data_IF_938017284746
#
_entry.id   IF_938017284746
#
_cell.length_a   1.000
_cell.length_b   1.000
_cell.length_c   1.000
_cell.angle_alpha   90.00
_cell.angle_beta   90.00
_cell.angle_gamma   90.00
#
_symmetry.space_group_name_H-M   'P 1'
#
loop_
_entity.id
_entity.type
_entity.pdbx_description
1 polymer ?
#
# COMPACT_ATOMS: atom_id res chain seq x y z
N UNK A 1 16.49 -27.95 15.98
CA UNK A 1 15.67 -27.97 14.49
C UNK A 1 15.66 -26.36 14.58
N UNK A 2 15.62 -25.88 12.65
CA UNK A 2 14.90 -24.26 12.73
C UNK A 2 13.87 -24.20 11.72
N UNK A 3 12.92 -23.36 12.31
CA UNK A 3 11.71 -23.30 11.87
C UNK A 3 11.67 -21.73 11.57
N UNK A 4 11.26 -21.85 10.04
CA UNK A 4 11.11 -20.46 9.17
C UNK A 4 10.89 -20.01 7.64
N UNK A 5 10.20 -19.10 7.72
CA UNK A 5 9.01 -18.96 6.71
C UNK A 5 9.65 -18.67 5.37
N UNK A 6 10.83 -18.09 5.78
CA UNK A 6 12.36 -17.38 4.84
C UNK A 6 13.51 -17.51 5.91
N UNK A 7 14.57 -18.00 5.39
CA UNK A 7 15.98 -18.24 5.52
C UNK A 7 16.38 -17.09 5.79
N UNK A 8 16.16 -15.47 5.26
CA UNK A 8 16.73 -14.85 5.08
C UNK A 8 16.67 -13.76 3.92
N UNK A 9 17.14 -13.00 3.80
CA UNK A 9 17.33 -11.82 2.42
C UNK A 9 18.67 -11.81 1.88
N UNK A 10 18.88 -12.75 1.72
CA UNK A 10 19.99 -13.48 0.38
C UNK A 10 21.22 -14.79 1.07
N UNK A 11 21.84 -15.03 0.32
CA UNK A 11 22.90 -16.19 0.41
C UNK A 11 23.43 -15.93 1.77
N UNK A 12 23.97 -15.65 1.35
CA UNK A 12 25.53 -15.09 2.93
C UNK A 12 24.61 -15.02 3.88
N UNK A 13 23.51 -14.02 4.35
CA UNK A 13 22.57 -14.11 5.54
C UNK A 13 22.20 -15.41 5.76
N UNK A 14 21.86 -16.35 5.13
CA UNK A 14 21.08 -17.47 4.94
C UNK A 14 22.66 -18.95 5.61
N UNK A 15 23.46 -18.91 4.99
CA UNK A 15 24.72 -19.37 5.36
C UNK A 15 25.19 -19.32 6.72
N UNK A 16 25.27 -17.42 7.13
CA UNK A 16 25.02 -17.39 8.35
C UNK A 16 24.99 -18.03 9.48
N UNK A 17 23.15 -17.96 9.72
CA UNK A 17 21.87 -18.28 10.01
C UNK A 17 22.44 -20.07 10.25
N UNK A 18 22.76 -20.47 9.16
CA UNK A 18 23.11 -22.16 8.96
C UNK A 18 23.98 -22.41 10.05
N UNK A 19 25.25 -22.09 9.88
CA UNK A 19 26.52 -21.59 10.61
C UNK A 19 26.33 -21.48 12.24
N UNK A 20 25.52 -20.62 12.27
CA UNK A 20 25.17 -20.07 13.53
C UNK A 20 24.64 -20.77 14.52
N UNK A 21 23.81 -21.63 14.26
CA UNK A 21 22.45 -22.63 14.58
C UNK A 21 22.89 -23.96 14.64
N UNK A 22 24.26 -24.14 13.55
CA UNK A 22 25.11 -25.32 13.35
C UNK A 22 24.21 -26.52 12.25
N UNK A 23 23.41 -25.95 11.61
CA UNK A 23 22.43 -26.88 10.82
C UNK A 23 23.16 -27.55 9.62
N UNK A 24 23.29 -28.72 9.51
CA UNK A 24 23.34 -29.25 7.97
C UNK A 24 23.10 -29.64 6.95
N UNK A 25 21.70 -29.58 7.38
CA UNK A 25 20.32 -29.73 6.56
C UNK A 25 19.38 -28.93 6.37
N UNK A 26 19.05 -28.13 5.19
CA UNK A 26 17.95 -27.54 4.66
C UNK A 26 16.74 -28.58 4.14
N UNK A 27 15.57 -28.45 4.46
CA UNK A 27 14.54 -28.98 3.93
C UNK A 27 13.66 -27.78 3.74
N UNK A 28 12.86 -27.80 2.44
CA UNK A 28 11.62 -26.63 1.96
C UNK A 28 10.75 -27.73 1.55
N UNK A 29 9.78 -27.02 2.03
CA UNK A 29 8.17 -27.10 1.31
C UNK A 29 7.97 -26.28 0.36
N UNK A 30 7.45 -26.11 -0.73
CA UNK A 30 6.50 -25.02 -1.25
C UNK A 30 5.20 -25.90 -1.34
N UNK A 31 4.48 -24.61 -1.81
CA UNK A 31 3.12 -24.68 -2.85
C UNK A 31 2.68 -25.95 -3.19
N UNK A 32 3.52 -26.33 -4.16
CA UNK A 32 3.75 -27.45 -4.97
C UNK A 32 3.97 -28.73 -4.83
N UNK A 33 4.96 -28.48 -3.67
CA UNK A 33 5.16 -29.70 -2.92
C UNK A 33 4.25 -30.95 -2.69
N UNK A 34 4.66 -32.15 -3.35
CA UNK A 34 3.44 -32.85 -3.66
C UNK A 34 3.07 -33.67 -2.16
N UNK A 35 3.63 -33.30 -0.59
CA UNK A 35 3.25 -33.71 0.64
C UNK A 35 2.80 -32.35 1.16
N UNK A 36 2.27 -31.34 0.17
CA UNK A 36 1.48 -29.75 1.12
C UNK A 36 0.85 -29.58 0.28
N UNK A 37 0.71 -29.29 -1.29
CA UNK A 37 -0.33 -29.75 -1.96
C UNK A 37 -1.58 -30.23 -1.97
N UNK A 38 -2.33 -31.10 -1.44
CA UNK A 38 -3.50 -32.20 -1.27
C UNK A 38 -4.01 -30.95 0.28
N UNK A 39 -2.81 -30.95 0.83
CA UNK A 39 -3.88 -29.77 2.36
C UNK A 39 -3.72 -28.51 1.78
N UNK A 40 -3.19 -27.86 0.71
CA UNK A 40 -3.70 -26.54 0.45
C UNK A 40 -5.63 -26.05 -0.33
N UNK A 41 -5.64 -25.58 0.46
CA UNK A 41 -6.89 -25.00 0.77
C UNK A 41 -6.64 -23.58 -0.34
N UNK A 42 -6.61 -23.46 -1.55
CA UNK A 42 -6.01 -21.90 -2.24
C UNK A 42 -7.31 -21.13 -2.15
N UNK A 43 -7.14 -19.92 -1.32
CA UNK A 43 -7.54 -19.16 -1.62
C UNK A 43 -6.96 -18.13 -3.11
N UNK A 44 -7.51 -17.97 -4.22
CA UNK A 44 -7.15 -17.33 -5.22
C UNK A 44 -7.13 -15.92 -4.54
N UNK A 45 -6.40 -14.82 -5.10
CA UNK A 45 -6.59 -13.54 -5.25
C UNK A 45 -7.30 -12.98 -6.05
N UNK A 46 -8.12 -12.27 -6.93
CA UNK A 46 -8.95 -11.63 -7.86
C UNK A 46 -8.48 -10.15 -8.02
N UNK A 47 -7.81 -10.21 -9.35
CA UNK A 47 -7.14 -8.47 -9.34
C UNK A 47 -8.63 -7.82 -9.93
N UNK A 48 -8.83 -7.08 -9.30
CA UNK A 48 -10.09 -5.85 -9.95
C UNK A 48 -9.30 -4.79 -10.63
N UNK A 49 -8.90 -4.19 -12.04
CA UNK A 49 -8.46 -3.43 -12.00
C UNK A 49 -9.40 -2.08 -12.48
N UNK A 50 -9.42 -0.68 -12.05
CA UNK A 50 -10.40 0.14 -12.46
C UNK A 50 -9.38 1.45 -13.32
N UNK A 51 -10.26 1.98 -13.71
CA UNK A 51 -9.68 3.43 -14.57
C UNK A 51 -9.55 4.53 -14.05
N UNK A 52 -8.87 5.33 -14.16
CA UNK A 52 -8.81 6.81 -13.30
C UNK A 52 -9.63 8.01 -14.16
N UNK A 53 -10.36 8.25 -13.85
CA UNK A 53 -11.50 9.46 -14.64
C UNK A 53 -10.74 10.37 -15.22
N UNK A 54 -11.28 10.82 -16.34
CA UNK A 54 -10.62 11.53 -17.25
C UNK A 54 -10.04 13.12 -16.55
N UNK A 55 -10.93 13.67 -15.25
CA UNK A 55 -10.40 14.36 -14.83
C UNK A 55 -9.26 14.43 -13.44
N UNK A 56 -9.20 12.91 -13.26
CA UNK A 56 -8.10 12.52 -12.60
C UNK A 56 -6.29 12.21 -13.57
N UNK A 57 -7.27 12.21 -14.63
CA UNK A 57 -5.87 11.77 -15.70
C UNK A 57 -5.27 13.42 -15.97
N UNK A 58 -6.32 14.46 -16.32
CA UNK A 58 -5.91 15.72 -16.29
C UNK A 58 -5.13 16.46 -15.13
N UNK A 59 -5.40 15.65 -13.87
CA UNK A 59 -4.58 16.17 -12.80
C UNK A 59 -3.14 15.51 -12.82
N UNK A 60 -3.62 13.64 -13.13
CA UNK A 60 -2.21 13.52 -13.09
C UNK A 60 -1.24 13.69 -13.72
N UNK A 61 -1.08 14.12 -15.22
CA UNK A 61 -0.52 14.39 -16.20
C UNK A 61 0.67 15.24 -16.06
N UNK A 62 0.31 16.85 -15.61
CA UNK A 62 1.39 17.59 -14.94
C UNK A 62 1.96 17.28 -13.84
N UNK A 63 1.47 17.09 -12.76
CA UNK A 63 2.15 16.38 -11.81
C UNK A 63 3.09 15.39 -12.03
N UNK A 64 2.59 14.30 -12.95
CA UNK A 64 3.55 13.55 -13.23
C UNK A 64 4.95 13.98 -14.00
N UNK A 65 4.29 15.17 -14.77
CA UNK A 65 5.41 15.50 -15.60
C UNK A 65 6.80 16.54 -14.10
N UNK A 66 5.92 17.44 -13.56
CA UNK A 66 6.50 18.44 -12.32
C UNK A 66 7.89 17.44 -11.41
N UNK A 67 7.19 15.86 -11.36
CA UNK A 67 8.01 15.20 -10.49
C UNK A 67 9.31 14.71 -11.48
N UNK A 68 8.77 14.31 -12.52
CA UNK A 68 10.02 13.72 -13.70
C UNK A 68 10.95 15.09 -14.21
N UNK A 69 10.77 16.22 -14.72
CA UNK A 69 11.33 17.69 -14.17
C UNK A 69 12.23 17.70 -13.39
N UNK A 70 11.45 17.24 -12.09
CA UNK A 70 12.55 17.81 -10.37
C UNK A 70 13.74 16.47 -10.46
N UNK A 71 12.98 15.25 -10.71
CA UNK A 71 13.98 14.17 -11.00
C UNK A 71 15.05 14.27 -12.12
N UNK A 72 14.67 14.74 -13.12
CA UNK A 72 15.34 14.87 -14.17
C UNK A 72 17.26 16.07 -13.38
N UNK A 73 16.45 16.86 -12.97
CA UNK A 73 17.36 17.95 -12.06
C UNK A 73 18.20 17.64 -11.83
N UNK A 74 17.77 16.82 -10.37
CA UNK A 74 18.66 15.97 -9.20
C UNK A 74 19.87 15.11 -10.05
N UNK A 75 19.62 14.30 -11.38
CA UNK A 75 20.31 13.62 -12.25
C UNK A 75 21.21 15.13 -13.00
N UNK A 76 20.90 15.33 -13.60
CA UNK A 76 21.61 16.79 -13.63
C UNK A 76 22.83 17.60 -12.86
N UNK A 77 22.16 17.26 -11.56
CA UNK A 77 23.01 18.08 -10.57
C UNK A 77 24.34 16.89 -9.70
N UNK A 78 23.86 15.48 -10.48
CA UNK A 78 24.50 14.45 -10.02
C UNK A 78 23.91 13.50 -9.02
N UNK A 79 23.10 13.90 -8.60
CA UNK A 79 21.91 12.88 -7.42
C UNK A 79 20.97 11.66 -8.61
N UNK A 80 20.90 10.37 -7.71
CA UNK A 80 19.90 9.33 -8.28
C UNK A 80 19.88 9.00 -9.74
N UNK A 81 21.79 8.62 -9.81
CA UNK A 81 21.65 8.46 -11.24
C UNK A 81 21.94 6.93 -11.39
N UNK A 82 21.68 6.18 -10.18
CA UNK A 82 21.83 4.78 -9.75
C UNK A 82 20.57 3.61 -10.52
N UNK A 83 19.80 4.54 -10.93
CA UNK A 83 18.60 4.42 -11.04
C UNK A 83 17.91 4.88 -12.17
N UNK A 84 16.90 4.31 -13.22
CA UNK A 84 16.06 5.06 -14.53
C UNK A 84 15.48 5.65 -13.76
N UNK A 85 14.69 7.63 -13.93
CA UNK A 85 13.55 7.96 -13.07
C UNK A 85 12.35 7.14 -12.80
N UNK A 86 12.06 6.85 -14.08
CA UNK A 86 10.57 6.15 -14.34
C UNK A 86 10.78 4.47 -12.40
N UNK A 87 11.78 4.09 -12.54
CA UNK A 87 11.99 3.14 -11.25
C UNK A 87 12.40 3.60 -9.80
N UNK A 88 12.73 5.15 -9.65
CA UNK A 88 12.57 5.90 -8.75
C UNK A 88 11.85 6.10 -7.51
N UNK A 89 12.08 5.71 -6.12
CA UNK A 89 10.65 5.17 -5.33
C UNK A 89 10.85 6.57 -4.46
N UNK A 90 9.74 6.60 -3.72
CA UNK A 90 9.72 7.88 -2.63
C UNK A 90 10.84 7.60 -1.86
N UNK A 91 11.33 6.50 -1.28
CA UNK A 91 12.06 6.12 -0.35
C UNK A 91 13.62 6.45 -0.61
N UNK A 92 13.73 6.29 -2.75
CA UNK A 92 14.77 6.89 -3.12
C UNK A 92 15.35 8.64 -2.82
N UNK A 93 14.34 9.09 -3.02
CA UNK A 93 13.79 10.71 -2.45
C UNK A 93 14.21 11.16 -1.30
N UNK A 94 13.75 10.72 -0.39
CA UNK A 94 13.54 10.64 0.93
C UNK A 94 15.53 10.48 1.15
N UNK A 95 16.27 9.33 0.76
CA UNK A 95 17.48 9.20 1.25
C UNK A 95 18.35 10.22 0.39
N UNK A 96 18.19 10.60 -0.87
CA UNK A 96 18.51 11.90 -1.66
C UNK A 96 18.31 13.18 -0.63
N UNK A 97 17.55 13.48 0.19
CA UNK A 97 17.32 14.69 0.78
C UNK A 97 18.22 14.72 2.11
N UNK A 98 18.51 13.23 2.89
CA UNK A 98 19.15 13.20 3.71
C UNK A 98 20.54 13.36 3.41
N UNK A 99 21.18 12.71 2.01
CA UNK A 99 22.64 12.76 1.84
C UNK A 99 22.85 14.09 1.14
N UNK A 100 21.73 15.06 0.28
CA UNK A 100 21.96 16.48 0.11
C UNK A 100 22.18 17.42 2.03
N UNK A 101 21.53 17.34 2.90
CA UNK A 101 21.80 17.98 3.99
C UNK A 101 22.71 17.57 4.59
N UNK A 102 23.37 16.34 4.81
CA UNK A 102 24.80 15.88 4.73
C UNK A 102 26.17 16.97 4.12
N UNK A 103 25.54 16.98 3.01
CA UNK A 103 26.70 17.52 1.79
C UNK A 103 26.64 19.35 1.93
N UNK A 104 25.17 19.57 2.03
CA UNK A 104 25.44 21.04 2.60
C UNK A 104 26.12 21.20 4.15
N UNK A 105 25.63 20.46 4.94
CA UNK A 105 26.55 20.96 6.46
C UNK A 105 27.63 20.79 6.36
N UNK A 106 28.61 20.20 4.69
CA UNK A 106 29.92 20.24 4.62
C UNK A 106 30.49 21.49 4.25
N UNK A 107 29.86 21.58 2.87
CA UNK A 107 30.01 22.42 2.00
C UNK A 107 28.77 23.40 1.54
N UNK A 108 28.49 24.62 1.54
CA UNK A 108 27.72 25.45 1.21
C UNK A 108 28.11 25.98 -0.38
N UNK A 109 27.36 25.04 -1.35
CA UNK A 109 27.40 25.89 -2.71
C UNK A 109 25.81 26.00 -3.45
N UNK A 110 25.51 26.44 -4.64
CA UNK A 110 24.79 27.26 -5.14
C UNK A 110 23.91 26.23 -5.93
N UNK A 111 24.97 25.07 -6.55
CA UNK A 111 24.57 23.55 -7.07
C UNK A 111 23.58 22.64 -6.12
N UNK A 112 24.50 22.57 -4.80
CA UNK A 112 23.36 22.31 -3.61
C UNK A 112 22.16 22.55 -3.00
N UNK A 113 21.91 24.07 -2.98
CA UNK A 113 20.93 24.59 -2.80
C UNK A 113 20.16 24.33 -3.74
N UNK A 114 20.04 24.42 -4.75
CA UNK A 114 19.35 24.11 -6.14
C UNK A 114 18.47 22.54 -6.23
N UNK A 115 19.86 21.42 -5.99
CA UNK A 115 19.15 20.53 -5.89
C UNK A 115 18.36 19.93 -4.89
N UNK A 116 18.65 20.31 -3.47
CA UNK A 116 17.75 20.26 -2.22
C UNK A 116 15.79 21.01 -2.69
N UNK A 117 16.39 22.26 -3.36
CA UNK A 117 15.08 22.45 -3.65
C UNK A 117 14.79 21.40 -5.01
N UNK A 118 15.04 21.21 -5.52
CA UNK A 118 14.75 20.22 -7.02
C UNK A 118 13.81 18.56 -6.21
N UNK A 119 14.55 18.07 -5.10
CA UNK A 119 14.17 17.17 -4.19
C UNK A 119 13.03 17.20 -3.37
N UNK A 120 13.02 18.90 -2.88
CA UNK A 120 11.70 19.30 -2.13
C UNK A 120 10.72 19.41 -3.22
N UNK A 121 10.46 19.75 -4.32
CA UNK A 121 9.49 20.05 -5.59
C UNK A 121 9.11 17.77 -5.47
N UNK A 122 10.31 17.07 -5.57
CA UNK A 122 9.92 16.12 -6.38
C UNK A 122 9.36 15.18 -4.85
N UNK A 123 9.57 15.29 -3.99
CA UNK A 123 9.04 14.89 -3.07
C UNK A 123 7.98 15.35 -2.77
N UNK A 124 7.17 16.31 -3.18
CA UNK A 124 6.01 17.26 -2.52
C UNK A 124 5.13 16.59 -3.86
N UNK A 125 5.96 16.44 -5.67
CA UNK A 125 4.78 16.20 -6.08
C UNK A 125 4.63 14.51 -6.37
N UNK A 126 5.34 13.49 -5.39
CA UNK A 126 5.57 12.35 -5.52
C UNK A 126 4.47 11.89 -4.34
N UNK A 127 4.28 13.02 -3.61
CA UNK A 127 2.70 12.72 -2.69
C UNK A 127 1.44 13.24 -2.73
N UNK A 128 1.56 14.10 -3.76
CA UNK A 128 0.74 14.18 -4.22
C UNK A 128 0.09 13.61 -4.99
N UNK A 129 0.74 12.86 -5.97
CA UNK A 129 0.56 11.72 -6.93
C UNK A 129 0.23 10.64 -6.24
N UNK A 130 0.36 10.25 -4.76
CA UNK A 130 0.46 9.65 -4.07
C UNK A 130 -1.87 9.66 -3.05
N UNK A 131 -1.99 10.89 -2.95
CA UNK A 131 -3.28 11.30 -2.82
C UNK A 131 -4.39 11.21 -3.66
N UNK A 132 -3.68 11.54 -5.39
CA UNK A 132 -4.45 11.60 -6.56
C UNK A 132 -4.75 10.17 -6.51
N UNK A 133 -3.96 9.34 -6.75
CA UNK A 133 -3.71 7.71 -7.25
C UNK A 133 -5.11 7.09 -6.32
N UNK A 134 -4.50 7.09 -4.94
CA UNK A 134 -5.14 6.58 -4.13
C UNK A 134 -6.03 7.05 -3.45
N UNK A 135 -6.27 8.04 -2.91
CA UNK A 135 -7.43 9.23 -2.38
C UNK A 135 -8.70 9.44 -3.24
N UNK A 136 -7.95 10.49 -3.76
CA UNK A 136 -8.73 11.19 -5.05
C UNK A 136 -8.80 12.37 -5.04
N UNK A 137 -9.29 13.11 -5.56
CA UNK A 137 -8.73 14.78 -5.84
C UNK A 137 -9.50 15.94 -4.52
N UNK A 138 -10.34 15.29 -3.53
CA UNK A 138 -10.21 16.20 -2.84
C UNK A 138 -9.26 15.86 -1.44
N UNK A 139 -8.64 14.81 -1.08
CA UNK A 139 -7.75 14.89 -0.37
C UNK A 139 -6.44 15.69 -1.03
N UNK A 140 -6.64 16.04 -2.15
CA UNK A 140 -4.75 16.63 -2.82
C UNK A 140 -5.47 17.99 -2.93
N UNK A 141 -6.83 18.45 -2.70
CA UNK A 141 -7.39 19.30 -2.25
C UNK A 141 -6.94 20.06 -1.13
N UNK A 142 -7.56 19.58 0.09
CA UNK A 142 -7.19 19.51 1.21
C UNK A 142 -5.81 19.96 1.48
N UNK A 143 -4.42 19.06 0.96
CA UNK A 143 -3.17 19.43 1.15
C UNK A 143 -2.78 20.35 0.56
N UNK A 144 -3.39 20.46 -0.50
CA UNK A 144 -2.80 22.24 -1.71
C UNK A 144 -2.96 23.39 -0.58
N UNK A 145 -4.47 23.16 -0.18
CA UNK A 145 -4.87 24.07 0.95
C UNK A 145 -3.84 24.34 1.71
N UNK A 146 -3.78 23.55 2.76
CA UNK A 146 -3.24 23.33 4.33
C UNK A 146 -1.34 23.65 3.70
N UNK A 147 -0.59 23.18 2.89
CA UNK A 147 0.34 23.45 1.79
C UNK A 147 0.51 25.20 1.87
N UNK A 148 -0.51 26.01 1.44
CA UNK A 148 -0.44 27.27 1.05
C UNK A 148 -0.35 27.84 2.13
N UNK A 149 -1.17 27.82 3.46
CA UNK A 149 -1.25 27.79 5.10
C UNK A 149 -0.19 27.98 5.25
N UNK A 150 0.61 26.99 5.50
CA UNK A 150 2.21 26.39 5.73
C UNK A 150 2.99 27.50 4.98
N UNK A 151 2.79 28.10 3.90
CA UNK A 151 3.62 29.15 3.09
C UNK A 151 4.85 28.01 2.36
N UNK A 152 4.25 26.68 1.65
CA UNK A 152 5.06 26.22 1.47
C UNK A 152 5.62 26.31 0.10
N UNK A 153 6.59 26.59 -0.30
CA UNK A 153 7.24 27.01 -1.90
C UNK A 153 6.79 26.25 -3.12
N UNK A 154 6.62 25.06 -2.92
CA UNK A 154 6.20 24.02 -3.91
C UNK A 154 4.87 25.06 -4.36
N UNK A 155 3.61 25.23 -3.24
CA UNK A 155 2.43 25.68 -4.05
C UNK A 155 2.51 27.06 -4.79
N UNK A 156 3.57 27.77 -4.43
CA UNK A 156 3.92 28.66 -5.50
C UNK A 156 5.09 28.46 -6.77
N UNK A 157 5.18 27.39 -7.05
CA UNK A 157 5.09 27.01 -8.36
C UNK A 157 4.36 27.18 -9.29
N UNK A 158 4.27 27.59 -10.42
CA UNK A 158 3.53 27.72 -11.58
C UNK A 158 2.64 26.50 -11.86
N UNK A 159 3.95 25.16 -12.28
CA UNK A 159 3.08 24.17 -12.29
C UNK A 159 2.56 23.64 -11.49
N UNK A 160 2.14 24.15 -10.28
CA UNK A 160 2.06 23.74 -8.49
C UNK A 160 0.68 24.37 -9.03
N UNK A 161 0.63 25.68 -9.04
CA UNK A 161 -0.89 26.68 -9.27
C UNK A 161 -1.68 26.07 -10.42
N UNK A 162 -1.26 25.52 -11.62
CA UNK A 162 -2.07 24.95 -12.41
C UNK A 162 -2.93 23.53 -11.83
N UNK A 163 -1.68 22.70 -11.52
CA UNK A 163 -2.36 21.60 -10.86
C UNK A 163 -3.23 21.69 -9.60
N UNK A 164 -3.30 23.18 -8.80
CA UNK A 164 -4.25 23.12 -8.40
C UNK A 164 -5.69 23.65 -8.96
N UNK A 165 -5.38 24.41 -9.80
CA UNK A 165 -6.81 24.81 -10.43
C UNK A 165 -7.45 23.81 -11.24
N UNK A 166 -6.74 22.54 -11.64
CA UNK A 166 -7.36 21.44 -12.16
C UNK A 166 -8.33 20.87 -10.62
N UNK A 167 -7.45 20.88 -10.01
CA UNK A 167 -7.96 19.84 -8.54
C UNK A 167 -9.44 20.74 -8.28
N UNK A 168 -9.30 22.15 -8.07
CA UNK A 168 -10.43 22.76 -7.38
C UNK A 168 -11.59 22.43 -9.15
N UNK A 169 -11.65 22.60 -9.89
CA UNK A 169 -11.98 22.14 -11.33
C UNK A 169 -13.12 20.32 -11.12
N UNK A 170 -11.85 19.54 -11.02
CA UNK A 170 -12.58 18.42 -10.86
C UNK A 170 -12.70 17.88 -9.10
N UNK A 171 -12.64 18.99 -8.20
CA UNK A 171 -13.08 19.03 -6.62
C UNK A 171 -14.28 17.95 -6.60
N UNK A 172 -15.36 17.45 -7.14
CA UNK A 172 -16.32 16.52 -6.77
C UNK A 172 -16.77 15.12 -7.48
N UNK A 173 -14.96 15.05 -8.04
CA UNK A 173 -15.04 13.34 -8.39
C UNK A 173 -14.64 13.09 -7.02
N UNK A 174 -15.68 11.98 -6.86
CA UNK A 174 -14.56 10.46 -6.39
C UNK A 174 -13.91 9.56 -6.96
N UNK A 175 -13.38 8.79 -6.27
CA UNK A 175 -11.85 7.75 -7.09
C UNK A 175 -13.14 6.50 -7.34
N UNK A 176 -12.72 6.42 -8.79
CA UNK A 176 -13.70 5.26 -9.34
C UNK A 176 -13.39 3.74 -8.29
N UNK A 177 -12.48 3.83 -7.87
CA UNK A 177 -12.41 2.70 -6.81
C UNK A 177 -13.39 2.89 -5.81
N UNK A 178 -13.83 3.52 -5.58
CA UNK A 178 -15.40 3.44 -4.26
C UNK A 178 -15.89 3.09 -4.91
N UNK A 179 -16.44 3.39 -6.50
CA UNK A 179 -17.42 2.76 -6.80
C UNK A 179 -17.55 1.16 -7.35
N UNK A 180 -16.56 1.18 -7.67
CA UNK A 180 -16.10 -0.66 -7.50
C UNK A 180 -16.39 -1.39 -6.54
N UNK A 181 -15.81 -1.14 -5.79
CA UNK A 181 -15.72 -1.41 -3.89
C UNK A 181 -17.06 -1.34 -3.69
N UNK A 182 -17.90 -0.51 -3.85
CA UNK A 182 -19.45 -0.39 -3.23
C UNK A 182 -19.81 -1.43 -4.10
N UNK A 183 -19.87 -1.62 -4.95
CA UNK A 183 -20.67 -2.83 -6.19
C UNK A 183 -20.53 -4.14 -5.42
N UNK A 184 -19.07 -4.26 -5.08
CA UNK A 184 -19.06 -5.35 -5.03
C UNK A 184 -19.27 -5.71 -3.69
N UNK A 185 -19.09 -4.88 -2.43
CA UNK A 185 -19.73 -5.16 -1.14
C UNK A 185 -21.16 -5.09 -1.19
N UNK A 186 -22.58 -4.26 -2.00
CA UNK A 186 -23.39 -4.55 -2.67
C UNK A 186 -24.35 -5.74 -2.66
N UNK A 187 -23.13 -6.80 -3.45
CA UNK A 187 -22.92 -7.88 -4.11
C UNK A 187 -23.09 -8.77 -3.16
N UNK A 188 -22.23 -8.50 -2.34
CA UNK A 188 -21.86 -9.91 -1.36
C UNK A 188 -23.20 -9.50 -0.03
N UNK A 189 -23.50 -8.09 0.16
CA UNK A 189 -24.69 -8.16 1.20
C UNK A 189 -26.13 -8.32 0.89
N UNK A 190 -26.05 -8.82 -0.78
CA UNK A 190 -27.28 -9.62 -1.16
C UNK A 190 -27.44 -11.03 -0.42
N UNK A 191 -26.68 -11.82 0.49
CA UNK A 191 -26.53 -12.40 1.91
C UNK A 191 -26.69 -11.63 3.10
N UNK A 192 -27.56 -11.61 3.80
CA UNK A 192 -27.67 -10.67 4.97
C UNK A 192 -26.76 -11.04 6.18
N UNK A 193 -26.42 -12.41 6.29
CA UNK A 193 -25.55 -12.84 7.49
C UNK A 193 -23.91 -12.41 6.76
N UNK A 194 -23.47 -12.12 5.75
CA UNK A 194 -22.37 -12.47 4.92
C UNK A 194 -21.48 -11.07 5.60
N UNK A 195 -20.16 -11.43 5.94
CA UNK A 195 -19.60 -10.30 6.16
C UNK A 195 -18.11 -9.66 5.65
N UNK A 196 -17.68 -8.39 5.55
CA UNK A 196 -17.01 -8.32 4.30
C UNK A 196 -15.71 -7.42 5.24
N UNK A 197 -14.67 -8.08 5.05
CA UNK A 197 -13.53 -7.02 5.27
C UNK A 197 -12.87 -6.08 4.17
N UNK A 198 -12.58 -4.61 4.16
CA UNK A 198 -11.77 -4.31 3.48
C UNK A 198 -10.67 -3.48 4.34
N UNK A 199 -9.53 -3.74 3.49
CA UNK A 199 -8.01 -3.11 3.98
C UNK A 199 -8.02 -1.95 2.99
N UNK A 200 -7.33 -1.00 3.60
CA UNK A 200 -6.23 -0.15 3.42
C UNK A 200 -5.45 0.51 3.77
N UNK A 201 -4.36 0.39 3.16
CA UNK A 201 -3.11 1.30 3.66
C UNK A 201 -2.98 2.64 4.34
N UNK A 202 -4.03 3.43 3.83
CA UNK A 202 -3.94 4.66 4.51
C UNK A 202 -5.57 4.79 5.56
N UNK A 203 -4.82 5.79 6.20
CA UNK A 203 -6.08 6.41 6.98
C UNK A 203 -6.87 7.22 6.77
N UNK A 204 -6.57 7.88 5.71
CA UNK A 204 -7.23 8.82 4.91
C UNK A 204 -8.48 8.82 3.95
N UNK A 205 -8.39 7.37 3.64
CA UNK A 205 -8.92 6.42 2.80
C UNK A 205 -10.37 6.26 3.48
N UNK A 206 -10.15 5.74 4.80
CA UNK A 206 -11.07 5.12 5.85
C UNK A 206 -12.34 6.25 5.91
N UNK A 207 -12.60 7.37 6.37
CA UNK A 207 -13.87 7.90 5.96
C UNK A 207 -14.73 8.07 4.52
N UNK A 208 -13.74 8.20 3.28
CA UNK A 208 -13.97 8.19 1.94
C UNK A 208 -15.18 6.80 1.93
N UNK A 209 -14.61 5.43 2.30
CA UNK A 209 -14.81 4.42 2.19
C UNK A 209 -16.03 4.06 3.04
N UNK A 210 -15.90 4.33 4.27
CA UNK A 210 -17.04 4.20 5.47
C UNK A 210 -18.79 4.84 4.85
N UNK A 211 -17.94 6.31 4.49
CA UNK A 211 -19.15 7.44 3.56
C UNK A 211 -20.05 6.21 2.50
N UNK A 212 -19.22 5.89 1.20
CA UNK A 212 -19.44 5.34 0.48
C UNK A 212 -20.40 3.90 0.42
N UNK A 213 -19.21 2.92 1.70
CA UNK A 213 -20.35 2.16 2.35
C UNK A 213 -21.39 2.13 3.70
N UNK A 214 -20.73 3.37 4.08
CA UNK A 214 -22.34 2.99 4.84
C UNK A 214 -23.94 3.53 4.48
N UNK A 215 -23.68 3.90 2.84
CA UNK A 215 -25.05 4.45 1.86
C UNK A 215 -25.72 3.25 1.19
N UNK A 216 -25.16 2.15 1.29
CA UNK A 216 -25.63 1.35 0.85
C UNK A 216 -26.89 0.18 2.07
N UNK A 217 -27.41 -0.29 1.08
CA UNK A 217 -28.70 -1.04 1.82
C UNK A 217 -28.02 -2.54 2.42
N UNK A 218 -28.48 -2.31 3.64
CA UNK A 218 -27.82 -3.55 4.70
C UNK A 218 -26.80 -3.43 5.18
N UNK A 219 -25.68 -2.38 4.61
CA UNK A 219 -24.19 -2.24 5.38
C UNK A 219 -23.83 -1.92 6.54
N UNK A 220 -23.71 -2.14 7.60
CA UNK A 220 -23.54 -1.95 8.99
C UNK A 220 -21.82 -1.81 8.92
N UNK A 221 -21.38 -0.59 9.07
CA UNK A 221 -20.22 -0.50 8.48
C UNK A 221 -19.28 0.09 9.62
N UNK A 222 -18.09 -0.23 9.73
CA UNK A 222 -17.45 0.32 11.21
C UNK A 222 -15.91 0.21 10.51
N UNK A 223 -15.31 1.02 11.50
CA UNK A 223 -13.89 1.02 11.11
C UNK A 223 -12.66 0.53 12.21
N UNK A 224 -11.23 0.24 11.63
CA UNK A 224 -10.66 -0.33 12.39
C UNK A 224 -9.30 0.21 12.16
N UNK A 225 -8.76 0.84 13.22
CA UNK A 225 -7.29 1.42 13.21
C UNK A 225 -6.30 1.09 14.41
N UNK A 226 -5.25 1.31 14.11
CA UNK A 226 -3.92 1.08 15.50
C UNK A 226 -3.83 2.29 16.70
N UNK A 227 -3.54 1.73 17.26
CA UNK A 227 -3.42 2.91 18.54
C UNK A 227 -3.15 4.43 18.48
N UNK A 228 -1.71 4.33 17.61
CA UNK A 228 -1.27 5.40 17.03
C UNK A 228 -2.57 6.35 16.51
N UNK A 229 -2.27 7.40 17.21
CA UNK A 229 -2.51 8.91 16.08
C UNK A 229 -2.30 9.59 14.75
N UNK A 230 -2.84 9.55 14.03
CA UNK A 230 -2.73 10.23 12.62
C UNK A 230 -3.69 11.08 12.56
N UNK A 231 -4.04 10.90 10.62
CA UNK A 231 -5.45 11.56 10.29
C UNK A 231 -6.79 11.40 11.33
N UNK A 232 -6.93 9.74 11.18
CA UNK A 232 -7.86 9.17 12.02
C UNK A 232 -7.25 9.06 13.32
N UNK A 233 -7.94 9.32 14.59
CA UNK A 233 -7.82 9.23 15.75
C UNK A 233 -7.35 7.79 15.46
N UNK A 234 -6.30 7.36 16.78
CA UNK A 234 -6.20 5.71 16.91
C UNK A 234 -7.39 5.23 17.81
N UNK A 235 -7.80 4.36 17.46
CA UNK A 235 -8.69 3.34 18.54
C UNK A 235 -7.65 3.22 19.75
N UNK A 236 -8.33 3.34 20.90
CA UNK A 236 -8.08 2.48 22.29
C UNK A 236 -7.93 0.93 22.35
N UNK A 237 -7.30 0.34 22.83
CA UNK A 237 -7.33 -1.51 23.32
C UNK A 237 -9.05 -1.79 23.33
N UNK A 238 -9.67 -1.36 24.21
CA UNK A 238 -11.38 -1.18 24.96
C UNK A 238 -11.90 -0.91 23.29
N UNK A 239 -11.30 -0.07 22.57
CA UNK A 239 -12.23 0.74 21.46
C UNK A 239 -12.29 -0.70 20.35
N UNK A 240 -11.14 -1.20 20.52
CA UNK A 240 -10.97 -2.30 19.60
C UNK A 240 -11.02 -3.28 19.79
N UNK A 241 -11.53 -3.62 20.73
CA UNK A 241 -11.85 -5.34 21.76
C UNK A 241 -13.24 -4.94 20.98
N UNK A 242 -13.95 -3.93 21.33
CA UNK A 242 -15.90 -3.87 21.39
C UNK A 242 -16.26 -3.81 19.55
N UNK A 243 -15.57 -3.19 18.38
CA UNK A 243 -15.22 -3.06 17.39
C UNK A 243 -15.79 -4.48 16.90
N UNK A 244 -14.57 -5.04 16.64
CA UNK A 244 -13.81 -6.85 17.08
C UNK A 244 -15.45 -7.20 17.17
N UNK A 245 -15.91 -7.42 18.53
CA UNK A 245 -16.49 -8.18 19.08
C UNK A 245 -18.22 -7.63 18.30
N UNK A 246 -18.52 -6.33 18.28
CA UNK A 246 -19.78 -6.74 17.81
C UNK A 246 -19.39 -6.95 16.36
N UNK A 247 -18.44 -6.88 15.42
CA UNK A 247 -18.27 -7.45 14.30
C UNK A 247 -18.67 -8.98 14.23
N UNK A 248 -17.52 -9.94 15.05
CA UNK A 248 -18.19 -11.21 15.78
C UNK A 248 -19.47 -11.22 15.70
N UNK A 249 -20.54 -10.47 16.39
CA UNK A 249 -21.76 -10.91 16.58
C UNK A 249 -23.04 -10.05 15.66
N UNK A 250 -22.05 -10.13 13.93
CA UNK A 250 -22.57 -9.67 12.77
C UNK A 250 -23.40 -7.88 13.03
N UNK A 251 -23.88 -7.46 14.63
CA UNK A 251 -24.33 -6.42 14.26
C UNK A 251 -22.89 -5.14 13.55
N UNK A 252 -21.90 -5.58 13.46
CA UNK A 252 -21.30 -5.21 12.28
C UNK A 252 -21.20 -5.87 10.80
N UNK A 253 -21.38 -5.81 9.85
CA UNK A 253 -21.23 -6.37 8.75
C UNK A 253 -20.24 -6.35 7.71
N UNK A 254 -19.60 -4.62 7.93
CA UNK A 254 -18.47 -4.23 7.21
C UNK A 254 -17.87 -3.89 8.25
N UNK A 255 -16.29 -4.41 7.92
CA UNK A 255 -15.15 -3.78 8.55
C UNK A 255 -14.06 -3.38 7.71
N UNK A 256 -13.84 -1.73 7.81
CA UNK A 256 -12.72 -0.99 7.17
C UNK A 256 -11.59 -0.63 8.13
N UNK A 257 -10.48 -1.66 7.93
CA UNK A 257 -9.28 -1.52 8.60
C UNK A 257 -7.87 -1.43 7.75
N UNK A 258 -6.83 -0.82 8.30
CA UNK A 258 -5.60 -0.62 8.09
C UNK A 258 -4.37 -1.72 8.64
N UNK A 259 -3.26 -1.49 7.48
CA UNK A 259 -2.71 -2.82 8.02
C UNK A 259 -2.11 -3.30 9.14
N UNK A 260 -2.47 -2.30 10.33
CA UNK A 260 -2.65 -2.47 11.63
C UNK A 260 -3.50 -3.87 12.27
N UNK A 261 -3.88 -4.11 11.36
CA UNK A 261 -5.60 -5.05 11.44
C UNK A 261 -4.47 -6.98 11.18
N UNK A 262 -3.24 -6.76 10.70
CA UNK A 262 -2.69 -7.93 10.53
C UNK A 262 -1.88 -8.08 11.84
N UNK A 263 -1.86 -7.38 12.51
CA UNK A 263 -0.87 -8.15 13.95
C UNK A 263 -1.91 -8.14 14.70
N UNK A 264 -1.93 -9.94 15.18
CA UNK A 264 -2.84 -10.19 16.08
C UNK A 264 -4.10 -10.07 16.28
N UNK A 265 -5.14 -9.70 14.79
CA UNK A 265 -6.39 -9.68 15.37
C UNK A 265 -6.97 -11.10 14.49
N UNK A 266 -7.56 -11.81 15.60
CA UNK A 266 -8.35 -12.86 15.37
C UNK A 266 -10.08 -12.52 14.99
N UNK A 267 -9.48 -11.86 13.58
CA UNK A 267 -10.87 -11.55 12.34
C UNK A 267 -11.55 -12.75 12.33
N UNK A 268 -12.77 -12.78 12.30
CA UNK A 268 -13.58 -14.19 12.43
C UNK A 268 -13.93 -14.17 10.81
N UNK A 269 -14.42 -15.46 10.75
CA UNK A 269 -14.59 -15.96 9.12
C UNK A 269 -15.31 -14.52 8.33
N UNK A 270 -14.96 -14.05 7.28
CA UNK A 270 -15.52 -13.22 6.36
C UNK A 270 -15.73 -14.03 5.01
N UNK A 271 -16.70 -13.60 4.62
CA UNK A 271 -17.04 -14.16 2.69
C UNK A 271 -16.15 -13.66 1.99
N UNK A 272 -16.09 -12.08 2.19
CA UNK A 272 -15.01 -11.44 1.08
C UNK A 272 -14.35 -10.29 1.31
N UNK A 273 -13.29 -10.33 1.05
CA UNK A 273 -11.98 -9.29 1.65
C UNK A 273 -11.78 -8.73 0.35
N UNK A 274 -11.52 -6.98 0.51
CA UNK A 274 -11.16 -6.31 -0.09
C UNK A 274 -9.73 -5.43 -0.42
N UNK A 275 -8.83 -5.54 -0.98
CA UNK A 275 -8.14 -4.71 -0.80
C UNK A 275 -8.08 -3.78 -1.19
N UNK A 276 -8.47 -2.32 -1.01
CA UNK A 276 -8.74 -0.95 -1.52
C UNK A 276 -7.21 -0.36 -2.39
N UNK A 277 -6.05 -1.31 -2.28
CA UNK A 277 -5.07 -1.14 -3.26
C UNK A 277 -4.23 -2.30 -2.63
N UNK A 278 -3.42 -2.47 -2.86
CA UNK A 278 -2.01 -3.79 -3.13
C UNK A 278 -1.77 -3.59 -1.51
N UNK A 279 -1.98 -4.35 -0.32
CA UNK A 279 -0.95 -3.93 0.70
C UNK A 279 -0.45 -5.77 1.06
N UNK A 280 1.21 -5.37 0.66
CA UNK A 280 2.08 -7.14 0.38
C UNK A 280 1.84 -8.13 2.10
N UNK A 281 1.84 -7.02 3.03
CA UNK A 281 1.51 -7.45 4.13
C UNK A 281 0.18 -8.36 4.56
N UNK A 282 -0.56 -7.72 4.75
CA UNK A 282 -2.03 -7.99 4.87
C UNK A 282 -2.46 -9.03 3.50
N UNK A 283 -2.26 -9.27 2.46
CA UNK A 283 -2.24 -9.94 1.61
C UNK A 283 -1.77 -11.12 1.67
N UNK A 284 -0.62 -11.12 2.26
CA UNK A 284 -0.20 -12.27 2.81
C UNK A 284 -0.38 -13.13 3.85
N UNK A 285 -0.90 -12.09 5.03
CA UNK A 285 -1.42 -12.48 5.92
C UNK A 285 -2.78 -13.13 5.99
N UNK A 286 -3.60 -13.02 5.16
CA UNK A 286 -4.91 -13.57 4.87
C UNK A 286 -4.53 -14.80 3.87
N UNK A 287 -3.95 -14.58 2.77
CA UNK A 287 -3.35 -15.98 1.87
C UNK A 287 -2.52 -17.15 3.36
N UNK A 288 -1.62 -16.93 4.40
CA UNK A 288 -1.65 -17.49 5.20
C UNK A 288 -2.46 -18.06 5.90
N UNK A 289 -3.17 -17.21 6.35
CA UNK A 289 -4.65 -17.80 7.40
C UNK A 289 -5.67 -18.61 6.27
N UNK A 290 -5.65 -18.57 4.86
CA UNK A 290 -6.50 -19.41 4.20
C UNK A 290 -5.58 -21.01 4.14
N UNK A 291 -4.43 -20.77 3.94
CA UNK A 291 -3.81 -22.26 4.61
C UNK A 291 -3.89 -23.17 5.34
N UNK A 292 -4.44 -22.05 6.56
CA UNK A 292 -4.19 -23.14 8.09
C UNK A 292 -5.62 -23.71 8.30
N UNK A 293 -6.14 -23.16 7.26
CA UNK A 293 -7.94 -24.15 6.81
C UNK A 293 -9.13 -23.66 8.08
N UNK A 294 -8.54 -22.80 8.49
CA UNK A 294 -9.49 -22.24 9.69
C UNK A 294 -9.66 -20.33 9.17
N UNK A 295 -11.25 -20.29 9.48
CA UNK A 295 -12.15 -19.40 9.41
C UNK A 295 -11.23 -18.47 8.03
N UNK A 296 -11.12 -19.06 6.73
CA UNK A 296 -10.23 -18.76 5.60
C UNK A 296 -11.22 -18.04 4.60
N UNK A 297 -11.50 -16.76 3.86
CA UNK A 297 -12.42 -15.92 3.90
C UNK A 297 -12.69 -16.46 2.36
N UNK A 298 -14.13 -16.50 1.81
CA UNK A 298 -14.91 -17.30 0.80
C UNK A 298 -14.15 -16.52 -0.54
N UNK A 299 -14.05 -14.67 -0.64
CA UNK A 299 -13.32 -14.27 -2.01
C UNK A 299 -12.34 -13.61 -1.24
N UNK A 300 -10.98 -12.75 -2.31
CA UNK A 300 -9.99 -11.96 -1.90
C UNK A 300 -9.99 -11.27 -3.13
N UNK A 301 -10.51 -9.93 -3.13
CA UNK A 301 -10.19 -9.14 -4.00
C UNK A 301 -8.92 -8.21 -4.00
N UNK A 302 -8.22 -7.77 -5.08
CA UNK A 302 -7.63 -6.23 -5.18
C UNK A 302 -7.74 -5.64 -5.81
N UNK A 303 -8.11 -4.48 -5.23
CA UNK A 303 -8.30 -3.52 -6.26
C UNK A 303 -7.19 -2.50 -7.02
N UNK A 304 -6.90 -2.36 -8.70
CA UNK A 304 -5.76 -1.69 -8.93
C UNK A 304 -5.80 -0.72 -9.83
N UNK A 305 -5.80 0.42 -9.45
CA UNK A 305 -5.72 1.59 -10.55
C UNK A 305 -4.65 1.43 -11.45
N UNK A 306 -5.55 1.69 -12.44
CA UNK A 306 -4.83 1.48 -14.02
C UNK A 306 -3.37 2.16 -14.30
N UNK A 307 -2.31 1.79 -14.33
CA UNK A 307 -1.24 2.86 -15.01
C UNK A 307 -0.78 3.33 -13.77
N UNK A 308 -0.90 3.35 -12.39
CA UNK A 308 -0.62 4.24 -11.28
C UNK A 308 0.31 3.29 -10.15
N UNK A 309 0.58 3.65 -9.25
CA UNK A 309 1.68 2.69 -8.36
C UNK A 309 0.82 1.47 -8.02
N UNK A 310 -0.48 1.15 -7.92
CA UNK A 310 -0.53 0.14 -7.93
C UNK A 310 -0.07 -1.10 -8.40
N UNK A 311 -0.29 -0.99 -9.73
CA UNK A 311 0.72 -2.05 -10.51
C UNK A 311 2.30 -2.33 -10.58
N UNK A 312 2.89 -1.22 -9.94
CA UNK A 312 4.32 -1.02 -9.31
C UNK A 312 4.48 -1.97 -8.38
N UNK A 313 3.77 -2.01 -7.11
CA UNK A 313 3.60 -2.10 -6.02
C UNK A 313 3.02 -3.76 -6.23
N UNK A 314 2.33 -4.49 -7.09
CA UNK A 314 1.96 -5.50 -7.62
C UNK A 314 3.34 -6.41 -8.13
N UNK A 315 3.76 -5.85 -9.11
CA UNK A 315 5.12 -6.21 -9.79
C UNK A 315 6.04 -6.58 -8.76
N UNK A 316 6.27 -5.57 -7.89
CA UNK A 316 7.39 -5.58 -6.68
C UNK A 316 7.24 -6.70 -6.11
N UNK A 317 5.40 -6.84 -5.61
CA UNK A 317 5.45 -8.31 -4.88
C UNK A 317 5.85 -9.59 -5.71
N UNK A 318 5.13 -9.89 -6.82
CA UNK A 318 5.65 -11.13 -7.75
C UNK A 318 7.02 -11.38 -7.73
N UNK A 319 7.52 -9.93 -7.94
CA UNK A 319 9.30 -10.22 -7.84
C UNK A 319 9.94 -11.00 -7.30
N UNK A 320 9.37 -10.59 -6.02
CA UNK A 320 9.92 -10.55 -4.62
C UNK A 320 9.70 -12.62 -4.10
N UNK A 321 8.66 -13.01 -4.64
CA UNK A 321 8.04 -13.79 -4.45
C UNK A 321 9.17 -14.78 -5.35
N UNK A 322 8.94 -14.53 -6.37
CA UNK A 322 9.88 -15.38 -7.21
C UNK A 322 11.50 -14.99 -6.70
N UNK A 323 12.13 -14.38 -6.31
CA UNK A 323 13.57 -14.06 -5.80
C UNK A 323 13.48 -15.17 -4.57
N UNK A 324 12.34 -15.63 -3.88
CA UNK A 324 12.46 -16.08 -2.67
C UNK A 324 12.39 -18.03 -3.18
N UNK A 325 11.47 -17.98 -3.63
CA UNK A 325 11.18 -19.25 -4.80
C UNK A 325 12.67 -20.08 -5.00
N UNK A 326 13.31 -19.18 -6.12
CA UNK A 326 14.35 -19.30 -6.60
C UNK A 326 15.90 -19.13 -5.33
N UNK A 327 15.47 -18.38 -4.21
CA UNK A 327 16.82 -18.80 -3.29
C UNK A 327 16.47 -20.02 -2.62
N UNK A 328 14.87 -20.33 -2.38
CA UNK A 328 14.43 -21.81 -1.47
C UNK A 328 15.24 -23.08 -2.03
N UNK A 329 14.82 -23.11 -3.45
CA UNK A 329 15.01 -24.03 -4.52
C UNK A 329 16.30 -24.29 -4.16
N UNK A 330 17.43 -23.10 -4.90
CA UNK A 330 18.86 -23.17 -4.92
C UNK A 330 19.53 -24.15 -3.00
N UNK A 331 18.45 -23.41 -2.14
CA UNK A 331 19.21 -24.12 -1.38
C UNK A 331 18.87 -25.20 -0.51
N UNK A 332 17.57 -26.23 -0.83
CA UNK A 332 17.66 -27.09 -0.87
C UNK A 332 18.39 -28.55 -2.21
N UNK A 333 18.34 -27.89 -2.92
CA UNK A 333 19.78 -28.51 -4.03
C UNK A 333 20.78 -28.81 -3.52
N UNK A 334 21.40 -27.69 -2.62
CA UNK A 334 22.69 -28.13 -1.85
C UNK A 334 22.98 -29.00 -0.71
N UNK A 335 21.61 -28.80 -0.13
CA UNK A 335 21.55 -29.91 0.98
C UNK A 335 21.38 -31.58 0.75
N UNK A 336 21.33 -32.03 -0.86
CA UNK A 336 20.81 -33.35 -1.35
C UNK A 336 22.30 -33.72 -1.52
#
# INVERSE_FOLDING_TARGET
MGLSASPGAGQKKVKQILANLRLTRVESRTRESPDVAPFLQELGEERLSVELSDGMLAIRTPLRELLLSALGKLRQYGFLRYKKVEYLSKSDIIACGSMLRGALAKRRSGKLFAAMKAQGTALQASHCLELLETQGVEPLKSYFAKSAEEGKKFIALPEAAHIRSLAELYGGESHPKLAALAGMVQEQLAQPESKVLVFTQFRDTIPSIVLALGSLPGARVAHFVGQASGSVKGMRQQEQSSVLEAFRKGETNVLVCTSVGEEGLDVPSVDLVVFYEPVPSAIRAIQRRGRAGRDAPGRVVVLIAKGTRDEGILSAMERREEKMERLVGRLTKKSS
#
